data_IF_508149813015
#
_entry.id   IF_508149813015
#
_cell.length_a   1.000
_cell.length_b   1.000
_cell.length_c   1.000
_cell.angle_alpha   90.00
_cell.angle_beta   90.00
_cell.angle_gamma   90.00
#
_symmetry.space_group_name_H-M   'P 1'
#
loop_
_entity.id
_entity.type
_entity.pdbx_description
1 polymer ?
#
# COMPACT_ATOMS: atom_id res chain seq x y z
N UNK A 1 -5.54 9.76 13.00
CA UNK A 1 -6.45 10.10 11.51
C UNK A 1 -7.32 9.15 10.48
N UNK A 2 -8.44 8.38 11.16
CA UNK A 2 -9.20 7.43 10.68
C UNK A 2 -9.69 8.06 9.68
N UNK A 3 -9.95 6.52 8.28
CA UNK A 3 -10.22 6.78 7.06
C UNK A 3 -9.53 7.54 6.59
N UNK A 4 -8.25 7.29 6.90
CA UNK A 4 -7.58 8.21 5.79
C UNK A 4 -6.86 7.49 4.73
N UNK A 5 -7.13 6.14 4.68
CA UNK A 5 -6.43 5.53 3.26
C UNK A 5 -6.28 6.22 1.66
N UNK A 6 -5.15 6.35 1.51
CA UNK A 6 -5.18 6.66 -0.26
C UNK A 6 -5.79 5.25 -0.85
N UNK A 7 -6.36 5.47 -2.30
CA UNK A 7 -6.62 4.25 -2.93
C UNK A 7 -6.25 4.62 -4.42
N UNK A 8 -4.64 4.73 -4.38
CA UNK A 8 -3.97 4.73 -5.43
C UNK A 8 -4.82 4.18 -6.84
N UNK A 9 -5.27 4.74 -8.00
CA UNK A 9 -5.79 4.74 -9.19
C UNK A 9 -4.85 3.69 -9.87
N UNK A 10 -3.40 3.71 -9.77
CA UNK A 10 -2.69 2.86 -10.56
C UNK A 10 -3.15 1.36 -10.08
N UNK A 11 -3.05 1.09 -8.90
CA UNK A 11 -2.82 -0.55 -8.17
C UNK A 11 -4.72 -0.44 -8.56
N UNK A 12 -5.98 0.22 -8.38
CA UNK A 12 -7.27 -0.20 -9.18
C UNK A 12 -7.11 -0.62 -10.42
N UNK A 13 -6.23 0.42 -11.23
CA UNK A 13 -6.03 -0.27 -12.63
C UNK A 13 -5.55 -1.34 -12.58
N UNK A 14 -4.79 -1.73 -11.90
CA UNK A 14 -4.02 -3.30 -12.21
C UNK A 14 -4.91 -4.32 -11.89
N UNK A 15 -5.70 -4.07 -10.60
CA UNK A 15 -7.17 -5.47 -10.10
C UNK A 15 -7.42 -4.89 -11.87
N UNK A 16 -7.90 -3.84 -12.15
CA UNK A 16 -9.56 -4.60 -13.38
C UNK A 16 -8.84 -5.12 -14.53
N UNK A 17 -7.05 -4.49 -14.86
CA UNK A 17 -6.86 -5.03 -15.91
C UNK A 17 -6.81 -6.51 -15.41
N UNK A 18 -6.26 -6.98 -14.28
CA UNK A 18 -6.06 -8.49 -14.34
C UNK A 18 -7.50 -8.96 -14.07
N UNK A 19 -8.64 -8.81 -14.72
CA UNK A 19 -10.02 -9.73 -14.22
C UNK A 19 -11.18 -9.07 -12.86
N UNK A 20 -10.42 -8.08 -12.17
CA UNK A 20 -11.39 -7.11 -11.28
C UNK A 20 -11.70 -6.59 -11.60
N UNK A 21 -13.27 -6.28 -10.84
CA UNK A 21 -14.01 -5.30 -11.65
C UNK A 21 -14.77 -4.02 -10.36
N UNK A 22 -13.46 -3.60 -10.09
CA UNK A 22 -13.60 -2.93 -8.55
C UNK A 22 -13.99 -1.30 -9.12
N UNK A 23 -14.81 -0.58 -8.28
CA UNK A 23 -15.54 0.50 -8.70
C UNK A 23 -14.41 1.27 -8.54
N UNK A 24 -14.20 2.21 -9.03
CA UNK A 24 -14.14 3.17 -9.03
C UNK A 24 -14.01 4.14 -7.37
N UNK A 25 -13.15 4.44 -6.49
CA UNK A 25 -13.14 4.81 -5.51
C UNK A 25 -11.77 5.58 -5.04
N UNK A 26 -12.29 6.78 -4.68
CA UNK A 26 -11.39 7.70 -3.98
C UNK A 26 -11.16 7.30 -2.51
N UNK A 27 -9.37 7.82 -2.15
CA UNK A 27 -9.16 8.28 -0.51
C UNK A 27 -8.83 9.30 -0.83
N UNK A 28 -8.00 9.41 0.46
CA UNK A 28 -7.22 10.98 1.17
C UNK A 28 -6.23 11.07 -0.13
N UNK A 29 -5.75 11.84 -0.66
CA UNK A 29 -4.36 12.57 -1.56
C UNK A 29 -3.16 11.87 -0.73
N UNK A 30 -2.03 11.38 -1.26
CA UNK A 30 -0.96 11.41 -0.14
C UNK A 30 -0.78 13.30 0.43
N UNK A 31 -0.90 14.25 -0.75
CA UNK A 31 -0.45 15.07 -0.90
C UNK A 31 -1.08 16.09 0.01
N UNK A 32 -2.18 15.48 0.39
CA UNK A 32 -3.05 15.87 1.89
C UNK A 32 -2.93 15.53 3.06
N UNK A 33 -2.70 14.56 2.86
CA UNK A 33 -1.78 13.95 4.44
C UNK A 33 -0.82 14.56 4.70
N UNK A 34 0.09 14.69 3.95
CA UNK A 34 1.74 15.31 3.82
C UNK A 34 1.05 16.68 4.53
N UNK A 35 0.11 17.38 4.18
CA UNK A 35 0.00 18.77 4.40
C UNK A 35 -0.89 18.60 6.09
N UNK A 36 -1.62 17.85 6.29
CA UNK A 36 -2.01 17.26 7.45
C UNK A 36 -0.86 16.98 8.47
N UNK A 37 0.29 16.40 8.38
CA UNK A 37 0.81 15.82 9.11
C UNK A 37 1.61 17.63 9.43
N UNK A 38 2.28 18.25 8.83
CA UNK A 38 2.08 19.55 9.05
C UNK A 38 1.76 20.27 10.14
N UNK A 39 -0.01 20.28 9.70
CA UNK A 39 -0.51 20.75 10.73
C UNK A 39 -1.42 20.43 12.00
N UNK A 40 0.05 19.12 12.52
CA UNK A 40 -0.41 18.45 13.54
C UNK A 40 -1.13 17.15 14.00
N UNK A 41 -1.77 16.14 12.58
CA UNK A 41 -1.73 14.63 12.52
C UNK A 41 -0.49 13.94 12.94
N UNK A 42 -0.60 13.70 13.70
CA UNK A 42 0.15 12.03 13.82
C UNK A 42 -0.08 10.84 13.92
N UNK A 43 -0.81 10.50 13.82
CA UNK A 43 -1.26 8.72 13.64
C UNK A 43 -2.56 8.54 12.40
N UNK A 44 -1.57 8.04 11.26
CA UNK A 44 -2.31 7.53 9.89
C UNK A 44 -2.78 6.44 10.12
N UNK A 45 -3.81 5.83 9.44
CA UNK A 45 -4.15 4.59 9.13
C UNK A 45 -3.93 4.20 7.54
N UNK A 46 -2.96 2.86 7.43
CA UNK A 46 -3.23 2.42 6.05
C UNK A 46 -3.62 0.98 6.16
N UNK A 47 -4.37 0.78 5.78
CA UNK A 47 -5.07 -0.73 5.14
C UNK A 47 -5.48 -0.73 3.48
N UNK A 48 -6.09 -0.07 2.87
CA UNK A 48 -6.73 -0.03 1.37
C UNK A 48 -5.69 -0.72 0.64
N UNK A 49 -4.87 0.89 0.75
CA UNK A 49 -3.30 0.69 -0.61
C UNK A 49 -2.46 -1.04 -0.49
N UNK A 50 -2.54 -1.74 0.83
CA UNK A 50 -1.84 -2.70 1.30
C UNK A 50 -2.60 -3.77 0.55
N UNK A 51 -3.99 -3.56 0.71
CA UNK A 51 -4.98 -4.96 0.17
C UNK A 51 -5.19 -4.80 -0.76
N UNK A 52 -5.05 -3.54 -1.76
CA UNK A 52 -5.07 -3.49 -2.86
C UNK A 52 -4.01 -3.82 -3.92
N UNK A 53 -2.74 -3.29 -3.31
CA UNK A 53 -1.29 -3.94 -3.99
C UNK A 53 -1.19 -5.47 -3.35
N UNK A 54 -1.52 -6.21 -2.72
CA UNK A 54 -1.79 -7.54 -2.47
C UNK A 54 -2.22 -8.20 -3.32
N UNK A 55 -4.14 -7.63 -3.64
CA UNK A 55 -4.82 -8.36 -4.53
C UNK A 55 -4.26 -8.26 -6.40
N UNK A 56 -4.01 -7.06 -6.13
CA UNK A 56 -3.46 -6.94 -7.64
C UNK A 56 -2.05 -7.60 -7.90
N UNK A 57 -1.65 -7.81 -7.27
CA UNK A 57 -0.07 -8.80 -7.46
C UNK A 57 -0.47 -10.30 -7.77
N UNK A 58 -1.80 -10.55 -6.71
CA UNK A 58 -1.88 -12.06 -6.89
C UNK A 58 -3.20 -12.40 -8.67
N UNK A 59 -3.57 -11.31 -8.96
CA UNK A 59 -4.47 -11.49 -9.91
C UNK A 59 -3.53 -11.67 -11.38
N UNK A 60 -2.80 -10.61 -11.14
CA UNK A 60 -1.63 -10.33 -12.41
C UNK A 60 -0.88 -11.49 -12.14
N UNK A 61 -0.42 -12.13 -11.85
CA UNK A 61 0.31 -13.99 -11.29
C UNK A 61 -1.03 -14.81 -12.49
N UNK A 62 -2.09 -14.97 -11.50
CA UNK A 62 -2.73 -15.66 -11.83
C UNK A 62 -3.55 -15.93 -13.19
N UNK A 63 -3.69 -14.55 -13.81
CA UNK A 63 -3.80 -14.09 -15.13
C UNK A 63 -2.28 -14.24 -16.07
N UNK A 64 -0.89 -14.07 -15.87
CA UNK A 64 -0.43 -14.43 -16.91
C UNK A 64 0.09 -15.93 -16.30
N UNK A 65 0.30 -16.73 -15.54
CA UNK A 65 0.35 -18.09 -15.44
C UNK A 65 -0.93 -18.97 -14.60
N UNK A 66 -1.61 -18.87 -15.97
CA UNK A 66 -2.89 -19.94 -15.70
C UNK A 66 -3.01 -21.60 -14.51
N UNK A 67 -1.70 -21.84 -14.76
CA UNK A 67 -1.20 -22.70 -14.22
C UNK A 67 -1.00 -23.26 -13.20
N UNK A 68 -0.37 -21.18 -12.60
CA UNK A 68 -0.14 -21.19 -11.01
C UNK A 68 -1.71 -22.12 -10.13
N UNK A 69 -0.65 -22.67 -9.41
CA UNK A 69 -1.67 -22.85 -7.92
C UNK A 69 -1.03 -23.21 -6.79
N UNK A 70 0.42 -23.00 -6.71
CA UNK A 70 1.20 -23.39 -5.39
C UNK A 70 0.67 -21.72 -4.73
N UNK A 71 0.51 -21.82 -3.70
CA UNK A 71 0.60 -20.37 -2.79
C UNK A 71 1.38 -19.19 -2.82
N UNK A 72 2.96 -20.37 -3.07
CA UNK A 72 3.77 -19.35 -2.48
C UNK A 72 4.36 -18.17 -4.89
N UNK A 73 3.35 -18.81 -5.47
CA UNK A 73 3.80 -18.64 -6.74
C UNK A 73 3.16 -17.19 -6.65
N UNK A 74 1.92 -16.85 -5.50
CA UNK A 74 1.12 -15.71 -5.91
C UNK A 74 1.18 -14.84 -4.48
N UNK A 75 2.05 -15.35 -3.83
CA UNK A 75 2.05 -14.90 -2.03
C UNK A 75 3.44 -14.24 -2.03
N UNK A 76 4.43 -14.35 -2.99
CA UNK A 76 5.59 -13.86 -2.85
C UNK A 76 5.44 -12.65 -3.13
N UNK A 77 5.23 -12.26 -4.62
CA UNK A 77 4.71 -11.43 -5.58
C UNK A 77 3.63 -10.69 -4.85
N UNK A 78 3.29 -10.79 -3.74
CA UNK A 78 2.30 -9.87 -3.38
C UNK A 78 2.59 -9.45 -2.04
N UNK A 79 3.74 -9.97 -0.96
CA UNK A 79 4.40 -9.76 -0.63
C UNK A 79 5.56 -8.92 -0.92
N UNK A 80 5.98 -9.00 -1.73
CA UNK A 80 6.88 -7.61 -2.22
C UNK A 80 6.03 -6.46 -2.31
N UNK A 81 4.54 -6.40 -3.64
CA UNK A 81 4.23 -5.33 -3.71
C UNK A 81 3.68 -4.52 -2.45
N UNK A 82 3.56 -4.86 -1.01
CA UNK A 82 2.63 -4.68 0.26
C UNK A 82 3.88 -4.31 0.67
N UNK A 83 5.17 -5.04 0.19
CA UNK A 83 6.55 -3.92 1.14
C UNK A 83 6.48 -2.98 0.13
N UNK A 84 6.66 -2.67 -0.59
CA UNK A 84 6.57 -1.40 -1.70
C UNK A 84 5.72 -0.32 -1.33
N UNK A 85 4.78 -0.74 -1.49
CA UNK A 85 3.34 0.65 -0.85
C UNK A 85 3.91 0.91 0.53
N UNK A 86 4.35 0.18 2.02
CA UNK A 86 4.49 0.26 3.14
C UNK A 86 6.09 1.05 3.37
N UNK A 87 7.14 0.76 2.33
CA UNK A 87 8.08 1.42 2.21
C UNK A 87 7.75 3.26 1.80
N UNK A 88 7.26 3.15 0.53
CA UNK A 88 6.41 4.39 -0.14
C UNK A 88 5.55 5.12 1.27
N UNK A 89 4.90 4.85 1.68
CA UNK A 89 4.27 5.46 2.38
C UNK A 89 4.89 5.95 4.21
N UNK A 90 6.03 5.15 4.44
CA UNK A 90 6.69 5.37 5.64
C UNK A 90 7.79 6.30 5.33
N UNK A 91 8.29 6.50 3.93
CA UNK A 91 8.96 7.48 3.49
C UNK A 91 8.11 9.00 3.14
N UNK A 92 7.25 9.01 2.47
CA UNK A 92 5.99 10.14 2.14
C UNK A 92 5.01 10.55 3.68
N UNK A 93 5.35 9.84 4.85
CA UNK A 93 4.87 10.60 5.83
C UNK A 93 5.62 10.65 7.05
N UNK A 94 7.58 10.54 6.55
CA UNK A 94 8.48 10.99 7.12
C UNK A 94 8.88 10.27 8.67
N UNK A 95 8.43 8.52 8.48
CA UNK A 95 8.84 7.75 9.39
C UNK A 95 10.64 7.14 8.87
N UNK A 96 10.51 7.02 8.07
CA UNK A 96 11.71 6.44 7.14
C UNK A 96 13.10 7.35 7.73
N UNK A 97 14.07 6.62 8.26
CA UNK A 97 15.30 6.67 8.96
C UNK A 97 15.07 7.31 10.36
N UNK A 98 14.01 7.17 10.78
CA UNK A 98 13.70 7.64 12.55
C UNK A 98 13.77 6.57 13.13
N UNK A 99 14.34 5.43 12.89
CA UNK A 99 14.39 4.25 13.71
C UNK A 99 15.72 4.51 14.90
N UNK A 100 16.99 4.51 14.06
CA UNK A 100 17.83 4.97 14.80
C UNK A 100 18.16 6.05 15.85
N UNK A 101 17.25 7.31 15.59
CA UNK A 101 16.55 8.59 16.44
C UNK A 101 15.77 7.61 17.84
N UNK A 102 14.90 6.84 17.87
CA UNK A 102 14.09 6.10 18.45
C UNK A 102 15.17 5.18 19.13
N UNK A 103 15.80 4.57 19.51
CA UNK A 103 16.42 3.58 19.53
C UNK A 103 17.32 4.41 21.01
N UNK A 104 18.00 5.52 20.73
CA UNK A 104 18.99 6.84 21.55
C UNK A 104 17.73 7.04 22.51
N UNK A 105 16.48 7.26 21.99
CA UNK A 105 16.09 8.28 23.11
C UNK A 105 15.09 6.99 23.91
N UNK A 106 15.23 5.55 23.77
CA UNK A 106 14.46 5.18 24.70
C UNK A 106 15.77 4.07 25.47
N UNK A 107 16.78 3.61 24.74
CA UNK A 107 18.29 3.17 25.13
C UNK A 107 18.83 4.01 26.03
#
# INVERSE_FOLDING_TARGET
MHGSSSVPQDLQDIINQYGGQMKQTYGVPVEEIQRGIKSGVRKINVDTDCRMAITGAIRKVLTEDPSAFDPRAYLKPARAAMKEVCVARMTAFGQAGNGAKLRQQIG
#
